data_IF_495105399932
#
_entry.id   IF_495105399932
#
_cell.length_a   1.000
_cell.length_b   1.000
_cell.length_c   1.000
_cell.angle_alpha   90.00
_cell.angle_beta   90.00
_cell.angle_gamma   90.00
#
_symmetry.space_group_name_H-M   'P 1'
#
loop_
_entity.id
_entity.type
_entity.pdbx_description
1 polymer ?
#
# COMPACT_ATOMS: atom_id res chain seq x y z
N UNK A 1 1.48 6.74 25.22
CA UNK A 1 1.41 5.72 24.39
C UNK A 1 1.28 6.35 22.93
N UNK A 2 2.68 6.51 22.13
CA UNK A 2 2.56 6.91 20.26
C UNK A 2 1.83 5.84 20.09
N UNK A 3 0.67 5.83 19.61
CA UNK A 3 -0.15 4.23 18.53
C UNK A 3 0.61 4.96 17.63
N UNK A 4 1.77 3.51 17.19
CA UNK A 4 2.39 3.66 15.86
C UNK A 4 1.65 2.91 15.20
N UNK A 5 0.27 3.77 14.52
CA UNK A 5 -0.50 3.03 12.89
C UNK A 5 0.51 3.36 11.89
N UNK A 6 0.58 1.79 11.36
CA UNK A 6 0.66 1.69 9.92
C UNK A 6 -0.35 2.31 8.87
N UNK A 7 0.15 2.98 8.19
CA UNK A 7 -0.67 3.40 7.39
C UNK A 7 -0.30 3.60 5.54
N UNK A 8 -0.94 3.02 4.29
CA UNK A 8 -0.77 3.18 2.98
C UNK A 8 -1.50 4.75 2.87
N UNK A 9 0.05 5.68 2.26
CA UNK A 9 -0.04 6.69 1.58
C UNK A 9 -0.77 6.25 0.09
N UNK A 10 0.45 5.84 -0.76
CA UNK A 10 0.18 5.47 -2.06
C UNK A 10 0.26 4.47 -2.74
N UNK A 11 -0.01 3.79 -4.03
CA UNK A 11 0.27 3.01 -4.36
C UNK A 11 0.41 3.10 -6.44
N UNK A 12 1.51 1.84 -6.45
CA UNK A 12 1.95 2.12 -8.11
C UNK A 12 2.11 0.51 -8.31
N UNK A 13 2.24 0.03 -9.74
CA UNK A 13 2.16 -0.95 -10.37
C UNK A 13 3.61 -0.58 -11.28
N UNK A 14 4.54 -1.67 -11.15
CA UNK A 14 5.36 -1.92 -11.85
C UNK A 14 5.49 -2.84 -13.05
N UNK A 15 5.88 -2.91 -14.09
CA UNK A 15 6.34 -3.62 -14.73
C UNK A 15 8.01 -4.05 -14.71
N UNK A 16 7.73 -5.46 -14.92
CA UNK A 16 9.02 -5.96 -14.58
C UNK A 16 9.09 -7.23 -15.72
N UNK A 17 10.23 -7.17 -16.65
CA UNK A 17 9.75 -8.85 -17.72
C UNK A 17 8.52 -9.39 -18.04
N UNK A 18 7.76 -8.35 -18.45
CA UNK A 18 5.97 -8.33 -18.82
C UNK A 18 5.44 -9.10 -17.77
N UNK A 19 5.79 -9.21 -16.28
CA UNK A 19 4.88 -9.20 -15.51
C UNK A 19 4.76 -7.50 -14.86
N UNK A 20 3.16 -7.56 -13.93
CA UNK A 20 2.83 -6.84 -13.00
C UNK A 20 3.29 -6.98 -11.64
N UNK A 21 3.91 -5.52 -11.20
CA UNK A 21 4.18 -5.68 -9.78
C UNK A 21 3.58 -4.97 -9.20
N UNK A 22 2.33 -4.96 -8.30
CA UNK A 22 1.70 -4.03 -6.92
C UNK A 22 2.69 -3.35 -6.18
N UNK A 23 2.71 -2.50 -5.87
CA UNK A 23 3.40 -1.88 -4.91
C UNK A 23 2.87 -0.64 -4.04
N UNK A 24 2.56 -0.81 -2.66
CA UNK A 24 2.12 0.46 -2.29
C UNK A 24 2.72 0.70 -1.05
N UNK A 25 3.20 1.92 -1.15
CA UNK A 25 3.75 3.04 -0.29
C UNK A 25 3.33 3.33 1.09
N UNK A 26 4.37 2.69 2.10
CA UNK A 26 3.72 2.80 3.80
C UNK A 26 4.41 3.61 4.80
N UNK A 27 3.67 4.41 5.72
CA UNK A 27 3.96 5.15 6.33
C UNK A 27 4.11 4.28 7.66
N UNK A 28 4.67 3.91 7.85
CA UNK A 28 4.95 3.15 9.84
C UNK A 28 4.82 4.38 10.63
N UNK A 29 4.52 3.48 11.81
CA UNK A 29 3.84 4.69 12.91
C UNK A 29 5.31 5.29 13.78
N UNK A 30 4.87 6.70 13.87
CA UNK A 30 6.06 7.05 14.88
C UNK A 30 7.18 7.79 13.65
N UNK A 31 6.88 7.20 12.04
CA UNK A 31 8.00 7.41 11.30
C UNK A 31 7.02 8.63 10.54
N UNK A 32 8.43 9.62 10.15
CA UNK A 32 7.85 11.32 9.29
C UNK A 32 7.33 10.37 7.83
N UNK A 33 6.30 10.92 7.06
CA UNK A 33 6.57 10.79 5.78
C UNK A 33 7.01 10.81 5.06
N UNK A 34 8.18 11.03 5.18
CA UNK A 34 10.02 11.15 4.67
C UNK A 34 10.13 9.73 5.00
N UNK A 35 9.94 9.38 5.80
CA UNK A 35 10.42 7.98 5.60
C UNK A 35 9.25 6.37 5.00
N UNK A 36 8.63 6.94 4.47
CA UNK A 36 7.65 5.68 3.49
C UNK A 36 8.60 4.99 2.86
N UNK A 37 8.28 3.50 2.93
CA UNK A 37 9.11 2.88 2.32
C UNK A 37 8.00 1.79 1.11
N UNK A 38 7.90 1.19 0.16
CA UNK A 38 7.50 0.77 -1.07
C UNK A 38 7.66 -0.63 -0.67
N UNK A 39 6.31 -1.44 -0.48
CA UNK A 39 6.54 -2.61 -0.01
C UNK A 39 5.30 -2.93 -0.76
N UNK A 40 5.03 -4.55 -1.19
CA UNK A 40 4.38 -5.45 -2.31
C UNK A 40 3.35 -5.52 -1.51
N UNK A 41 2.13 -5.43 -2.21
CA UNK A 41 0.82 -5.02 -2.02
C UNK A 41 0.54 -6.56 -1.18
N UNK A 42 0.54 -7.95 -2.11
CA UNK A 42 0.45 -8.90 -1.52
C UNK A 42 1.26 -9.31 -0.35
N UNK A 43 2.44 -8.66 0.30
CA UNK A 43 2.86 -9.04 1.41
C UNK A 43 1.93 -8.47 2.73
N UNK A 44 1.68 -6.61 2.33
CA UNK A 44 1.04 -5.79 2.82
C UNK A 44 -0.80 -6.09 3.27
N UNK A 45 -0.86 -7.19 2.48
CA UNK A 45 -2.46 -7.77 2.46
C UNK A 45 -2.19 -8.85 3.33
N UNK A 46 -1.16 -9.87 3.52
CA UNK A 46 -0.73 -10.40 4.13
C UNK A 46 -0.40 -10.64 5.84
N UNK A 47 0.51 -9.08 5.92
CA UNK A 47 0.98 -8.75 7.09
C UNK A 47 -0.36 -8.16 7.64
N UNK A 48 -0.60 -7.19 7.35
CA UNK A 48 -1.49 -6.33 7.56
C UNK A 48 -3.02 -5.96 6.79
N UNK A 49 -3.67 -7.02 6.65
CA UNK A 49 -4.95 -6.98 6.19
C UNK A 49 -5.79 -6.09 6.51
N UNK A 50 -6.17 -5.62 7.52
CA UNK A 50 -6.74 -4.47 8.30
C UNK A 50 -6.39 -3.17 7.42
N UNK A 51 -5.34 -2.99 6.85
CA UNK A 51 -5.37 -1.68 6.46
C UNK A 51 -5.37 -1.66 4.74
N UNK A 52 -6.52 -2.31 4.32
CA UNK A 52 -6.87 -2.64 3.12
C UNK A 52 -8.48 -2.66 3.43
N UNK A 53 -8.79 -3.14 4.26
CA UNK A 53 -10.12 -3.25 4.88
C UNK A 53 -10.58 -2.02 5.49
N UNK A 54 -10.29 -1.21 6.63
CA UNK A 54 -10.72 -0.05 7.48
C UNK A 54 -10.54 0.74 6.68
N UNK A 55 -10.12 0.89 5.11
CA UNK A 55 -10.16 2.43 4.54
C UNK A 55 -10.93 1.57 2.80
N UNK A 56 -11.69 2.47 1.99
CA UNK A 56 -12.06 2.25 0.56
C UNK A 56 -11.08 1.97 -0.36
N UNK A 57 -10.22 1.60 0.31
CA UNK A 57 -8.57 1.19 -0.42
C UNK A 57 -9.16 0.23 -2.00
N UNK A 58 -9.45 -1.33 -1.02
CA UNK A 58 -9.83 -1.90 -2.64
C UNK A 58 -10.27 -1.62 -3.54
N UNK A 59 -11.37 -0.73 -3.42
CA UNK A 59 -12.62 0.13 -4.12
C UNK A 59 -12.02 1.19 -5.30
N UNK A 60 -10.79 1.98 -4.70
CA UNK A 60 -9.45 2.86 -5.27
C UNK A 60 -8.63 2.03 -6.17
N UNK A 61 -8.01 0.70 -5.91
CA UNK A 61 -7.20 -0.20 -6.22
C UNK A 61 -7.95 -0.36 -7.37
N UNK A 62 -8.99 -0.77 -7.67
CA UNK A 62 -9.99 -1.69 -8.19
C UNK A 62 -10.47 -0.54 -9.26
N UNK A 63 -10.20 0.57 -8.83
CA UNK A 63 -10.79 2.32 -10.08
C UNK A 63 -9.31 1.91 -10.68
N UNK A 64 -8.69 2.56 -10.06
CA UNK A 64 -7.27 2.86 -10.96
C UNK A 64 -6.52 1.93 -11.62
N UNK A 65 -6.96 0.52 -11.23
CA UNK A 65 -6.24 -0.58 -12.61
C UNK A 65 -7.16 -0.71 -13.71
N UNK A 66 -8.40 -0.47 -13.67
CA UNK A 66 -9.18 0.03 -14.81
C UNK A 66 -9.20 0.85 -15.93
N UNK A 67 -8.14 2.33 -15.29
CA UNK A 67 -7.74 2.79 -16.04
C UNK A 67 -6.57 3.07 -16.49
N UNK A 68 -5.57 1.65 -16.74
CA UNK A 68 -4.21 1.67 -17.38
C UNK A 68 -4.36 0.67 -19.01
#
# INVERSE_FOLDING_TARGET
MKATSVRVEDQMVKQLRGKEIPLVKVIWGGATPKSATWELEKKMKASYPILFVLGNFEDEISKRRREL
#
